data_IF_790211057113
#
_entry.id   IF_790211057113
#
_cell.length_a   1.000
_cell.length_b   1.000
_cell.length_c   1.000
_cell.angle_alpha   90.00
_cell.angle_beta   90.00
_cell.angle_gamma   90.00
#
_symmetry.space_group_name_H-M   'P 1'
#
loop_
_entity.id
_entity.type
_entity.pdbx_description
1 polymer ?
#
# COMPACT_ATOMS: atom_id res chain seq x y z
N UNK A 1 -10.39 -15.27 12.32
CA UNK A 1 -10.59 -13.90 13.34
C UNK A 1 -10.58 -13.20 12.31
N UNK A 2 -11.71 -12.52 12.01
CA UNK A 2 -11.97 -11.37 11.06
C UNK A 2 -11.67 -10.34 11.64
N UNK A 3 -10.57 -9.50 11.40
CA UNK A 3 -10.31 -7.60 11.65
C UNK A 3 -11.29 -7.25 10.67
N UNK A 4 -12.07 -6.17 11.21
CA UNK A 4 -12.75 -5.25 11.12
C UNK A 4 -12.22 -4.50 9.78
N UNK A 5 -12.08 -4.59 8.63
CA UNK A 5 -12.03 -3.32 7.82
C UNK A 5 -12.71 -2.47 8.01
N UNK A 6 -11.75 -1.18 8.61
CA UNK A 6 -11.61 0.48 9.16
C UNK A 6 -12.26 0.67 7.88
N UNK A 7 -13.38 1.25 7.21
CA UNK A 7 -13.92 1.67 5.97
C UNK A 7 -12.95 2.98 5.96
N UNK A 8 -11.91 3.37 5.24
CA UNK A 8 -11.14 4.79 5.23
C UNK A 8 -12.09 6.24 5.35
N UNK A 9 -13.15 5.84 5.15
CA UNK A 9 -14.23 6.89 5.25
C UNK A 9 -14.39 7.67 6.82
N UNK A 10 -14.32 6.78 7.29
CA UNK A 10 -14.85 6.91 9.37
C UNK A 10 -13.34 7.18 9.79
N UNK A 11 -12.50 7.21 9.71
CA UNK A 11 -11.24 7.52 10.52
C UNK A 11 -11.29 9.27 10.52
N UNK A 12 -11.07 9.34 11.70
CA UNK A 12 -11.03 10.54 12.36
C UNK A 12 -9.63 11.26 12.01
N UNK A 13 -9.95 12.43 11.42
CA UNK A 13 -8.43 13.20 11.15
C UNK A 13 -7.65 13.78 12.38
N UNK A 14 -6.68 13.26 12.84
CA UNK A 14 -5.78 14.31 13.75
C UNK A 14 -5.15 15.34 13.14
N UNK A 15 -5.00 16.77 13.37
CA UNK A 15 -3.90 17.67 12.81
C UNK A 15 -2.94 17.26 13.57
N UNK A 16 -1.91 17.20 12.20
CA UNK A 16 -0.74 16.72 12.60
C UNK A 16 0.39 18.38 12.08
N UNK A 17 1.20 18.46 12.85
CA UNK A 17 2.35 19.94 12.01
C UNK A 17 3.39 18.95 11.91
N UNK A 18 3.44 19.53 10.62
CA UNK A 18 4.84 19.12 9.56
C UNK A 18 5.46 19.82 9.26
N UNK A 19 7.09 20.04 8.90
CA UNK A 19 7.80 20.85 8.56
C UNK A 19 7.95 20.67 7.15
N UNK A 20 7.78 21.56 6.37
CA UNK A 20 7.94 21.92 4.71
C UNK A 20 8.74 22.85 4.31
N UNK A 21 9.50 22.90 2.83
CA UNK A 21 9.78 23.58 2.19
C UNK A 21 9.19 24.96 2.13
N UNK A 22 9.77 26.21 2.53
CA UNK A 22 8.40 27.23 2.41
C UNK A 22 7.82 27.81 1.05
N UNK A 23 8.81 27.86 0.24
CA UNK A 23 8.90 27.86 -1.34
C UNK A 23 7.92 26.92 -1.51
N UNK A 24 8.10 25.59 -1.65
CA UNK A 24 6.93 24.55 -1.83
C UNK A 24 5.51 25.35 -1.34
N UNK A 25 5.23 25.27 -0.17
CA UNK A 25 4.15 25.56 0.26
C UNK A 25 3.63 26.85 -0.26
N UNK A 26 4.88 28.19 -0.93
CA UNK A 26 4.09 28.88 -1.17
C UNK A 26 3.45 28.68 -3.01
N UNK A 27 4.09 27.73 -3.48
CA UNK A 27 3.52 27.76 -4.76
C UNK A 27 2.75 26.65 -4.71
N UNK A 28 2.46 25.88 -3.64
CA UNK A 28 0.99 25.14 -3.36
C UNK A 28 0.12 25.85 -2.96
N UNK A 29 0.29 27.08 -2.74
CA UNK A 29 -0.79 28.05 -1.88
C UNK A 29 -0.92 28.67 -3.40
N UNK A 30 -0.39 29.10 -3.87
CA UNK A 30 -0.57 30.25 -5.83
C UNK A 30 -1.27 29.64 -6.79
N UNK A 31 -1.38 28.14 -6.62
CA UNK A 31 -2.46 27.40 -7.44
C UNK A 31 -3.44 26.54 -6.84
N UNK A 32 -3.80 26.94 -5.43
CA UNK A 32 -5.08 26.68 -4.77
C UNK A 32 -4.85 24.93 -4.32
N UNK A 33 -3.54 24.72 -4.58
CA UNK A 33 -3.17 23.08 -3.94
C UNK A 33 -4.04 22.87 -2.37
N UNK A 34 -4.70 22.17 -2.51
CA UNK A 34 -4.71 21.74 -0.28
C UNK A 34 -3.63 21.09 -0.14
N UNK A 35 -2.82 21.63 0.77
CA UNK A 35 -2.03 20.84 1.49
C UNK A 35 -1.92 19.48 1.89
N UNK A 36 -2.99 19.91 3.09
CA UNK A 36 -3.60 18.53 3.69
C UNK A 36 -3.64 17.72 2.77
N UNK A 37 -4.68 17.55 1.95
CA UNK A 37 -5.17 16.49 1.04
C UNK A 37 -3.85 16.13 0.19
N UNK A 38 -3.09 16.92 -0.08
CA UNK A 38 -1.61 16.50 -0.96
C UNK A 38 -0.44 15.19 0.16
N UNK A 39 -0.53 15.99 1.10
CA UNK A 39 -0.02 15.50 1.97
C UNK A 39 -0.35 13.87 2.58
N UNK A 40 -1.22 13.50 2.80
CA UNK A 40 -2.60 12.93 3.27
C UNK A 40 -2.52 11.70 2.16
N UNK A 41 -2.15 11.99 0.83
CA UNK A 41 -1.94 10.90 -0.42
C UNK A 41 -0.92 10.65 -0.45
N UNK A 42 0.19 11.30 -0.22
CA UNK A 42 1.23 10.92 -0.31
C UNK A 42 2.49 10.10 1.12
N UNK A 43 1.57 10.42 2.08
CA UNK A 43 1.52 9.72 3.40
C UNK A 43 1.16 8.29 3.19
N UNK A 44 -0.22 7.61 2.44
CA UNK A 44 -0.85 6.75 2.23
C UNK A 44 -0.16 5.79 0.78
N UNK A 45 0.40 6.71 0.13
CA UNK A 45 1.27 5.74 -1.09
C UNK A 45 2.52 4.95 0.27
N UNK A 46 3.29 6.07 0.29
CA UNK A 46 4.20 5.71 0.87
C UNK A 46 4.05 4.64 2.33
N UNK A 47 2.85 4.63 3.08
CA UNK A 47 2.67 3.54 4.15
C UNK A 47 2.42 2.31 3.27
N UNK A 48 1.81 2.11 2.29
CA UNK A 48 1.65 0.98 1.55
C UNK A 48 2.73 0.69 0.92
N UNK A 49 3.61 1.16 0.38
CA UNK A 49 4.60 0.74 -0.13
C UNK A 49 5.49 0.26 1.17
N UNK A 50 5.88 0.69 2.02
CA UNK A 50 6.26 0.40 2.88
C UNK A 50 5.52 -1.09 3.87
N UNK A 51 4.11 -1.48 3.73
CA UNK A 51 3.82 -2.38 3.87
C UNK A 51 3.52 -3.28 3.02
N UNK A 52 3.58 -3.02 1.84
CA UNK A 52 4.18 -3.89 0.76
C UNK A 52 5.52 -5.18 0.68
N UNK A 53 6.43 -4.17 1.10
CA UNK A 53 7.86 -4.37 0.92
C UNK A 53 7.78 -5.43 2.55
N UNK A 54 6.91 -5.13 3.28
CA UNK A 54 7.30 -5.77 4.49
C UNK A 54 6.44 -7.32 4.40
N UNK A 55 5.44 -7.01 3.64
CA UNK A 55 4.55 -8.09 3.42
C UNK A 55 5.34 -9.49 2.63
N UNK A 56 5.84 -8.94 1.50
CA UNK A 56 6.98 -9.33 0.51
C UNK A 56 8.17 -9.93 1.57
N UNK A 57 8.67 -9.62 2.16
CA UNK A 57 9.91 -9.87 3.15
C UNK A 57 9.11 -11.21 4.11
N UNK A 58 8.03 -11.37 4.56
CA UNK A 58 7.64 -11.90 5.30
C UNK A 58 6.76 -13.47 4.81
N UNK A 59 6.77 -13.18 3.77
CA UNK A 59 6.12 -14.29 2.83
C UNK A 59 6.65 -14.67 1.57
N UNK A 60 7.81 -14.32 2.37
CA UNK A 60 8.92 -14.49 0.69
C UNK A 60 9.68 -16.21 0.58
N UNK A 61 9.29 -16.98 1.82
CA UNK A 61 9.71 -18.18 2.33
C UNK A 61 8.04 -19.24 1.34
N UNK A 62 7.08 -18.83 2.14
CA UNK A 62 6.33 -19.20 1.39
C UNK A 62 5.78 -18.94 -0.33
N UNK A 63 5.97 -17.99 -0.68
CA UNK A 63 6.20 -17.80 -1.80
C UNK A 63 6.85 -18.71 -3.07
N UNK A 64 8.12 -18.91 -1.77
CA UNK A 64 9.32 -19.96 -2.08
C UNK A 64 8.79 -21.45 -2.55
N UNK A 65 8.61 -21.73 -1.41
CA UNK A 65 7.85 -23.47 -0.87
C UNK A 65 6.51 -23.23 -2.13
N UNK A 66 6.06 -22.59 -2.17
CA UNK A 66 4.62 -22.59 -3.04
C UNK A 66 5.23 -22.74 -4.98
N UNK A 67 6.35 -22.18 -5.06
CA UNK A 67 7.02 -22.12 -6.19
C UNK A 67 7.82 -23.63 -6.52
N UNK A 68 8.41 -23.58 -5.96
CA UNK A 68 9.18 -25.04 -5.60
C UNK A 68 8.09 -26.01 -6.03
N UNK A 69 6.97 -26.43 -4.92
CA UNK A 69 6.40 -27.04 -5.14
C UNK A 69 5.62 -27.42 -6.76
N UNK A 70 4.94 -25.98 -7.18
CA UNK A 70 5.04 -26.12 -8.39
C UNK A 70 5.54 -26.43 -9.72
N UNK A 71 7.10 -26.33 -9.55
CA UNK A 71 7.58 -26.65 -10.20
C UNK A 71 8.00 -28.06 -10.39
N UNK A 72 7.77 -28.70 -9.02
CA UNK A 72 8.00 -30.28 -8.94
C UNK A 72 6.32 -30.96 -9.57
N UNK A 73 5.37 -29.98 -8.83
CA UNK A 73 4.23 -31.00 -9.28
C UNK A 73 3.36 -30.99 -10.28
N UNK A 74 3.88 -29.66 -10.94
CA UNK A 74 2.89 -28.77 -12.07
C UNK A 74 2.09 -28.06 -11.36
N UNK A 75 1.02 -27.41 -12.33
CA UNK A 75 0.78 -26.24 -11.56
C UNK A 75 -1.03 -26.82 -11.84
N UNK A 76 -1.72 -26.92 -10.74
CA UNK A 76 -2.80 -27.54 -9.63
C UNK A 76 -4.21 -27.22 -11.07
N UNK A 77 -4.85 -27.93 -11.27
CA UNK A 77 -5.57 -27.82 -12.16
C UNK A 77 -5.91 -26.93 -13.42
N UNK A 78 -4.70 -27.57 -14.21
CA UNK A 78 -3.85 -27.31 -15.18
C UNK A 78 -5.44 -27.74 -16.40
N UNK A 79 -5.43 -29.22 -15.92
CA UNK A 79 -6.63 -29.71 -16.65
C UNK A 79 -7.40 -29.66 -16.69
N UNK A 80 -8.42 -28.71 -16.14
CA UNK A 80 -9.19 -28.10 -16.15
C UNK A 80 -9.12 -26.84 -16.42
N UNK A 81 -8.14 -26.18 -17.44
CA UNK A 81 -8.65 -24.56 -17.82
C UNK A 81 -8.66 -25.03 -19.18
N UNK A 82 -9.83 -24.27 -19.36
CA UNK A 82 -10.49 -24.12 -21.07
C UNK A 82 -10.16 -22.81 -21.44
N UNK A 83 -9.29 -23.33 -22.89
CA UNK A 83 -8.64 -21.91 -23.07
C UNK A 83 -9.73 -21.58 -23.98
#
# INVERSE_FOLDING_TARGET
MNKPAISKKDATKKPTNVSLNTQLVAQAKSLNINISSACERGLNEEVRHAIEVKWKLENKAAVESWNDWIQESGMPYDEYRQI
#
